data_IF_585239719926
#
_entry.id   IF_585239719926
#
_cell.length_a   1.000
_cell.length_b   1.000
_cell.length_c   1.000
_cell.angle_alpha   90.00
_cell.angle_beta   90.00
_cell.angle_gamma   90.00
#
_symmetry.space_group_name_H-M   'P 1'
#
loop_
_entity.id
_entity.type
_entity.pdbx_description
1 polymer ?
#
# COMPACT_ATOMS: atom_id res chain seq x y z
N UNK A 1 -5.21 -2.86 14.48
CA UNK A 1 -6.37 -2.88 13.40
C UNK A 1 -6.86 -4.12 13.03
N UNK A 2 -7.88 -3.45 12.75
CA UNK A 2 -8.74 -4.99 11.70
C UNK A 2 -8.01 -5.34 10.16
N UNK A 3 -7.67 -6.32 9.77
CA UNK A 3 -6.98 -7.05 8.87
C UNK A 3 -7.80 -6.60 7.55
N UNK A 4 -9.05 -6.31 7.82
CA UNK A 4 -9.76 -5.69 6.88
C UNK A 4 -10.69 -6.98 5.64
N UNK A 5 -10.68 -6.27 4.71
CA UNK A 5 -11.69 -7.58 3.52
C UNK A 5 -10.36 -8.74 2.93
N UNK A 6 -10.41 -9.51 3.01
CA UNK A 6 -9.92 -10.95 2.12
C UNK A 6 -10.42 -10.69 0.73
N UNK A 7 -9.46 -9.92 -0.55
CA UNK A 7 -9.57 -10.13 -1.87
C UNK A 7 -9.36 -11.89 -2.33
N UNK A 8 -8.20 -12.48 -2.03
CA UNK A 8 -7.76 -13.73 -2.65
C UNK A 8 -7.68 -14.61 -1.41
N UNK A 9 -8.20 -16.03 -1.86
CA UNK A 9 -8.22 -17.10 -0.63
C UNK A 9 -7.37 -18.19 -1.38
N UNK A 10 -6.96 -19.24 -0.66
CA UNK A 10 -6.02 -20.30 -0.67
C UNK A 10 -4.70 -20.27 -0.62
N UNK A 11 -4.04 -21.50 -0.97
CA UNK A 11 -2.47 -22.04 -0.99
C UNK A 11 -1.67 -21.13 -2.07
N UNK A 12 -2.33 -20.10 -3.25
CA UNK A 12 -1.44 -19.51 -4.17
C UNK A 12 -0.21 -18.89 -3.70
N UNK A 13 0.39 -18.70 -4.60
CA UNK A 13 1.48 -17.20 -3.91
C UNK A 13 0.75 -16.20 -3.97
N UNK A 14 0.02 -15.38 -4.71
CA UNK A 14 -1.01 -14.08 -3.90
C UNK A 14 -1.84 -14.38 -3.28
N UNK A 15 -2.61 -15.10 -2.57
CA UNK A 15 -3.13 -15.33 -1.50
C UNK A 15 -2.47 -15.07 -0.43
N UNK A 16 -1.04 -16.06 -0.41
CA UNK A 16 -0.37 -15.91 0.67
C UNK A 16 0.54 -14.26 1.09
N UNK A 17 1.09 -13.62 -0.07
CA UNK A 17 1.59 -12.37 -0.17
C UNK A 17 0.65 -11.52 -0.13
N UNK A 18 -1.07 -11.40 -0.20
CA UNK A 18 -1.86 -10.56 0.45
C UNK A 18 -2.22 -10.84 1.66
N UNK A 19 -2.41 -12.32 1.85
CA UNK A 19 -2.29 -12.44 3.99
C UNK A 19 -1.30 -11.74 4.78
N UNK A 20 -0.32 -11.38 4.10
CA UNK A 20 0.61 -10.81 4.84
C UNK A 20 0.91 -9.44 4.94
N UNK A 21 0.71 -8.58 3.57
CA UNK A 21 0.19 -7.17 3.59
C UNK A 21 -0.50 -6.79 4.59
N UNK A 22 -1.71 -7.67 4.33
CA UNK A 22 -2.76 -7.32 5.42
C UNK A 22 -2.34 -7.26 6.69
N UNK A 23 -1.44 -8.10 7.06
CA UNK A 23 -0.99 -8.59 8.39
C UNK A 23 -0.38 -7.36 8.65
N UNK A 24 0.95 -6.94 7.88
CA UNK A 24 1.57 -5.92 8.15
C UNK A 24 1.13 -4.34 8.10
N UNK A 25 0.22 -4.32 7.33
CA UNK A 25 -1.02 -2.79 7.53
C UNK A 25 -1.12 -2.77 9.44
N UNK A 26 -2.11 -3.64 9.27
CA UNK A 26 -2.81 -3.90 10.12
C UNK A 26 -1.97 -3.67 11.74
N UNK A 27 -1.37 -4.40 12.03
CA UNK A 27 0.18 -4.97 13.09
C UNK A 27 1.22 -4.04 13.12
N UNK A 28 1.85 -3.87 11.73
CA UNK A 28 3.07 -2.76 11.85
C UNK A 28 3.02 -1.38 11.60
N UNK A 29 1.86 -1.08 10.62
CA UNK A 29 1.65 0.20 10.39
C UNK A 29 0.77 0.83 10.85
N UNK A 30 -0.06 0.01 11.53
CA UNK A 30 -1.38 0.51 11.89
C UNK A 30 -2.52 1.34 11.12
N UNK A 31 -2.20 0.77 9.99
CA UNK A 31 -3.18 1.86 9.11
C UNK A 31 -4.68 1.32 8.74
N UNK A 32 -5.65 2.23 8.58
CA UNK A 32 -6.95 1.73 8.19
C UNK A 32 -7.09 1.09 7.02
N UNK A 33 -8.49 0.19 6.58
CA UNK A 33 -8.12 -1.02 5.33
C UNK A 33 -8.95 0.15 4.24
N UNK A 34 -8.39 0.48 3.07
CA UNK A 34 -9.45 0.50 1.97
C UNK A 34 -10.29 -0.53 1.66
N UNK A 35 -10.92 -0.83 0.30
CA UNK A 35 -11.97 -1.61 -0.15
C UNK A 35 -11.58 -2.77 0.06
N UNK A 36 -10.02 -4.10 -0.10
CA UNK A 36 -9.44 -4.56 0.43
C UNK A 36 -8.40 -4.49 1.22
N UNK A 37 -8.12 -5.23 2.56
CA UNK A 37 -7.30 -5.05 2.90
C UNK A 37 -5.97 -4.84 2.94
N UNK A 38 -5.34 -5.16 1.66
CA UNK A 38 -4.00 -5.04 1.26
C UNK A 38 -3.73 -3.63 0.81
N UNK A 39 -4.90 -2.69 0.75
CA UNK A 39 -4.87 -1.28 0.67
C UNK A 39 -5.31 -0.61 1.75
N UNK A 40 -4.25 0.39 1.87
CA UNK A 40 -4.21 1.97 2.94
C UNK A 40 -5.50 2.67 2.53
N UNK A 41 -6.03 2.48 3.72
CA UNK A 41 -7.47 3.86 3.22
C UNK A 41 -6.58 5.78 3.06
N UNK A 42 -7.49 6.13 2.63
CA UNK A 42 -7.38 7.54 1.81
C UNK A 42 -6.17 8.59 2.96
N UNK A 43 -6.84 8.12 4.56
CA UNK A 43 -5.87 9.05 4.97
C UNK A 43 -4.26 8.59 5.01
N UNK A 44 -4.18 6.85 5.56
CA UNK A 44 -2.62 6.39 5.52
C UNK A 44 -1.86 6.56 3.87
N UNK A 45 -2.99 6.57 2.69
CA UNK A 45 -2.54 6.66 1.54
C UNK A 45 -1.76 7.90 1.25
N UNK A 46 -2.58 8.93 1.73
CA UNK A 46 -1.81 10.34 1.98
C UNK A 46 -1.13 10.23 2.60
N UNK A 47 -0.53 9.93 4.09
CA UNK A 47 0.22 9.86 4.76
C UNK A 47 1.68 9.25 4.25
N UNK A 48 1.60 8.51 3.10
CA UNK A 48 2.80 7.54 2.17
C UNK A 48 3.24 6.40 3.28
N UNK A 49 2.43 5.49 3.98
CA UNK A 49 2.44 4.91 5.44
C UNK A 49 2.99 3.18 4.32
N UNK A 50 2.98 3.41 3.21
CA UNK A 50 3.30 2.32 2.38
C UNK A 50 4.74 2.45 1.42
N UNK A 51 5.44 3.67 1.71
CA UNK A 51 6.21 4.32 1.11
C UNK A 51 7.74 3.95 2.70
N UNK A 52 9.06 3.15 2.29
CA UNK A 52 9.88 2.93 3.65
C UNK A 52 10.31 4.23 4.41
N UNK A 53 10.30 5.66 3.00
CA UNK A 53 11.49 6.62 3.84
C UNK A 53 10.53 7.83 3.06
N UNK A 54 10.19 8.65 3.98
CA UNK A 54 9.38 10.30 3.55
C UNK A 54 9.90 10.60 1.84
N UNK A 55 11.06 10.75 1.79
CA UNK A 55 11.83 11.38 0.53
C UNK A 55 10.77 10.42 -0.74
N UNK A 56 10.79 9.34 -0.30
CA UNK A 56 10.36 7.95 -1.73
C UNK A 56 8.59 8.82 -2.38
N UNK A 57 7.74 8.80 -0.92
CA UNK A 57 6.77 9.71 -0.92
C UNK A 57 6.48 10.82 -1.46
N UNK A 58 7.56 11.98 -1.36
CA UNK A 58 7.46 13.16 -2.07
C UNK A 58 8.08 12.87 -3.37
N UNK A 59 9.06 12.32 -3.41
CA UNK A 59 8.86 11.48 -5.18
C UNK A 59 8.00 11.19 -6.11
N UNK A 60 7.10 10.06 -5.44
CA UNK A 60 6.05 10.03 -6.05
C UNK A 60 4.84 10.90 -6.06
N UNK A 61 4.99 12.01 -5.37
CA UNK A 61 3.66 13.18 -5.37
C UNK A 61 4.47 14.20 -6.05
N UNK A 62 5.65 14.41 -6.24
CA UNK A 62 5.66 15.43 -7.30
C UNK A 62 5.67 14.46 -9.40
N UNK A 63 5.80 13.73 -9.02
CA UNK A 63 5.34 12.84 -10.24
C UNK A 63 4.79 13.00 -10.63
N UNK A 64 3.68 12.43 -9.56
CA UNK A 64 2.06 12.74 -10.11
C UNK A 64 1.92 14.06 -10.56
N UNK A 65 2.47 14.83 -9.70
CA UNK A 65 2.15 16.44 -10.18
C UNK A 65 2.56 16.59 -11.73
N UNK A 66 3.61 15.75 -12.02
CA UNK A 66 4.27 16.05 -13.50
C UNK A 66 3.84 15.54 -14.23
N UNK A 67 2.37 15.04 -14.05
CA UNK A 67 1.63 13.94 -14.72
C UNK A 67 2.49 12.46 -15.44
N UNK A 68 3.56 12.46 -14.76
CA UNK A 68 4.53 10.76 -14.88
C UNK A 68 3.91 9.96 -14.51
N UNK A 69 3.37 9.25 -14.47
CA UNK A 69 2.75 7.88 -15.05
C UNK A 69 2.45 7.30 -13.21
N UNK A 70 2.00 7.69 -12.29
CA UNK A 70 2.00 7.67 -11.23
C UNK A 70 0.47 7.64 -11.02
N UNK A 71 -0.50 6.70 -10.51
CA UNK A 71 -1.59 6.57 -10.50
C UNK A 71 -1.81 6.37 -8.67
N UNK A 72 -3.04 6.69 -8.39
CA UNK A 72 -3.74 6.32 -7.03
C UNK A 72 -3.15 4.96 -6.25
N UNK A 73 -3.16 3.46 -7.28
CA UNK A 73 -2.58 2.66 -6.40
C UNK A 73 -0.92 2.24 -5.93
N UNK A 74 -0.16 3.60 -6.31
CA UNK A 74 1.06 4.06 -5.64
C UNK A 74 0.92 4.30 -4.52
N UNK A 75 -0.12 4.70 -3.91
CA UNK A 75 -0.15 5.05 -2.48
C UNK A 75 -0.60 4.86 -1.83
N UNK A 76 -1.40 3.80 -2.43
CA UNK A 76 -2.38 3.15 -2.02
C UNK A 76 -2.29 1.63 -1.44
N UNK A 77 -1.88 1.23 -2.55
CA UNK A 77 -1.54 -0.47 -2.74
C UNK A 77 -0.33 -1.58 -1.97
N UNK A 78 -0.36 -1.65 -1.30
CA UNK A 78 0.38 -2.34 -0.53
C UNK A 78 1.61 -4.08 -1.15
N UNK A 79 0.50 -4.34 -2.11
CA UNK A 79 1.38 -5.68 -3.12
C UNK A 79 2.12 -5.15 -4.54
N UNK A 80 2.07 -3.54 -4.24
CA UNK A 80 2.90 -3.27 -5.35
C UNK A 80 4.25 -2.99 -4.60
N UNK A 81 4.80 -3.71 -5.69
CA UNK A 81 6.37 -3.64 -5.41
C UNK A 81 6.97 -2.45 -5.77
N UNK A 82 6.32 -1.35 -6.00
CA UNK A 82 6.86 0.03 -6.25
C UNK A 82 6.52 0.91 -5.79
N UNK A 83 6.30 0.92 -4.80
CA UNK A 83 6.00 1.51 -3.31
C UNK A 83 7.35 1.01 -2.78
N UNK A 84 8.26 0.16 -3.33
CA UNK A 84 9.40 -0.53 -2.09
C UNK A 84 10.91 -0.14 -3.00
N UNK A 85 10.52 0.29 -4.51
CA UNK A 85 11.71 0.89 -5.08
C UNK A 85 12.17 2.39 -5.16
N UNK A 86 12.00 3.07 -4.27
CA UNK A 86 12.85 4.58 -4.19
C UNK A 86 13.69 4.38 -3.12
N UNK A 87 14.52 3.05 -3.25
CA UNK A 87 16.12 3.54 -2.50
C UNK A 87 16.69 3.58 -3.47
#
# INVERSE_FOLDING_TARGET
>A
MDPGKVYTRGSSYRARAEARQREYRASVLRAGAGRYGHLLDESAAAEGRNFVVDVAHQAALERRAAGKGVAARTFENMLSSQAMCFN
#
